data_IF_991644392304
#
_entry.id   IF_991644392304
#
_cell.length_a   1.000
_cell.length_b   1.000
_cell.length_c   1.000
_cell.angle_alpha   90.00
_cell.angle_beta   90.00
_cell.angle_gamma   90.00
#
_symmetry.space_group_name_H-M   'P 1'
#
loop_
_entity.id
_entity.type
_entity.pdbx_description
1 polymer ?
#
# COMPACT_ATOMS: atom_id res chain seq x y z
N UNK A 1 25.73 21.76 -11.73
CA UNK A 1 24.92 21.11 -10.33
C UNK A 1 23.91 20.24 -11.39
N UNK A 2 23.90 18.82 -10.94
CA UNK A 2 23.00 18.12 -11.24
C UNK A 2 21.72 18.02 -10.35
N UNK A 3 20.64 18.19 -11.27
CA UNK A 3 19.13 17.60 -10.47
C UNK A 3 18.42 16.16 -10.93
N UNK A 4 18.01 15.74 -10.44
CA UNK A 4 17.19 14.69 -10.54
C UNK A 4 16.19 14.51 -9.93
N UNK A 5 14.98 14.15 -10.93
CA UNK A 5 13.34 14.46 -10.20
C UNK A 5 12.71 13.07 -10.57
N UNK A 6 12.55 12.39 -9.29
CA UNK A 6 11.88 10.98 -9.56
C UNK A 6 10.16 11.13 -9.61
N UNK A 7 9.69 11.34 -10.89
CA UNK A 7 8.12 11.74 -10.98
C UNK A 7 7.11 10.30 -10.68
N UNK A 8 6.22 10.03 -10.70
CA UNK A 8 5.12 9.02 -10.53
C UNK A 8 5.60 8.15 -9.73
N UNK A 9 6.60 8.19 -8.79
CA UNK A 9 7.08 7.30 -7.60
C UNK A 9 5.92 6.24 -6.64
N UNK A 10 5.76 5.24 -7.26
CA UNK A 10 4.07 4.22 -6.45
C UNK A 10 4.66 4.37 -4.85
N UNK A 11 4.80 5.51 -4.14
CA UNK A 11 5.09 5.68 -2.56
C UNK A 11 3.76 6.18 -2.08
N UNK A 12 3.15 5.59 -1.54
CA UNK A 12 1.71 6.00 -1.06
C UNK A 12 1.93 5.29 0.34
N UNK A 13 0.75 6.41 1.09
CA UNK A 13 0.25 5.07 2.68
C UNK A 13 -1.07 4.47 1.73
N UNK A 14 -1.82 3.31 2.75
CA UNK A 14 -2.67 2.28 2.50
C UNK A 14 -3.44 3.26 1.70
N UNK A 15 -4.75 3.30 1.13
CA UNK A 15 -5.37 4.01 0.48
C UNK A 15 -7.07 3.50 1.45
N UNK A 16 -7.19 4.95 2.09
CA UNK A 16 -9.05 4.73 3.26
C UNK A 16 -9.31 3.57 2.49
N UNK A 17 -10.00 2.92 1.33
CA UNK A 17 -11.26 2.06 1.33
C UNK A 17 -10.53 0.89 1.38
N UNK A 18 -9.05 0.79 1.56
CA UNK A 18 -8.43 -0.46 2.32
C UNK A 18 -8.04 -0.74 3.08
N UNK A 19 -8.39 0.03 4.07
CA UNK A 19 -8.38 0.57 5.65
C UNK A 19 -8.65 -0.40 6.44
N UNK A 20 -10.04 -0.84 5.95
CA UNK A 20 -11.25 -1.81 6.75
C UNK A 20 -10.99 -3.45 6.33
N UNK A 21 -9.53 -3.23 5.41
CA UNK A 21 -9.41 -5.16 4.61
C UNK A 21 -9.06 -5.93 6.22
N UNK A 22 -9.93 -7.08 6.61
CA UNK A 22 -8.88 -7.98 7.31
C UNK A 22 -7.24 -7.89 7.29
N UNK A 23 -6.84 -8.42 5.85
CA UNK A 23 -5.77 -8.42 5.78
C UNK A 23 -4.59 -7.15 6.48
N UNK A 24 -4.93 -5.81 5.54
CA UNK A 24 -4.25 -4.81 6.02
C UNK A 24 -4.17 -4.47 7.82
N UNK A 25 -5.79 -4.58 8.34
CA UNK A 25 -5.26 -4.67 10.07
C UNK A 25 -4.92 -5.27 10.48
N UNK A 26 -4.55 -6.69 9.90
CA UNK A 26 -3.63 -8.06 10.63
C UNK A 26 -2.23 -7.31 10.51
N UNK A 27 -1.65 -7.09 9.18
CA UNK A 27 -0.48 -5.96 8.62
C UNK A 27 -0.07 -5.53 9.99
N UNK A 28 -1.32 -4.33 9.87
CA UNK A 28 -1.37 -2.98 10.99
C UNK A 28 -0.99 -3.63 12.38
N UNK A 29 -1.41 -4.15 12.58
CA UNK A 29 -1.43 -5.02 14.08
C UNK A 29 -0.12 -5.47 14.35
N UNK A 30 0.46 -6.27 13.46
CA UNK A 30 2.15 -7.01 13.69
C UNK A 30 2.90 -6.34 13.21
N UNK A 31 2.98 -5.01 12.64
CA UNK A 31 3.60 -3.56 11.94
C UNK A 31 3.69 -2.74 13.68
N UNK A 32 2.25 -3.05 14.74
CA UNK A 32 2.25 -1.72 16.02
C UNK A 32 1.77 -0.43 15.50
N UNK A 33 0.93 -0.51 14.26
CA UNK A 33 0.61 0.67 13.64
C UNK A 33 -0.53 0.65 13.44
N UNK A 34 -1.17 1.85 12.95
CA UNK A 34 -2.31 1.71 12.58
C UNK A 34 -2.57 1.97 10.72
N UNK A 35 -3.90 1.14 9.82
CA UNK A 35 -4.04 0.93 8.91
C UNK A 35 -3.68 2.10 7.82
N UNK A 36 -3.57 2.98 8.40
CA UNK A 36 -3.39 4.60 7.64
C UNK A 36 -1.92 5.08 7.86
N UNK A 37 -1.40 4.50 8.63
CA UNK A 37 0.49 4.43 8.97
C UNK A 37 1.22 3.54 8.30
N UNK A 38 0.60 2.49 7.08
CA UNK A 38 1.38 1.70 6.59
C UNK A 38 1.61 2.12 5.15
N UNK A 39 2.36 1.86 4.69
CA UNK A 39 2.95 2.10 3.73
C UNK A 39 2.54 0.97 2.74
N UNK A 40 1.70 1.42 1.56
CA UNK A 40 1.13 0.37 0.49
C UNK A 40 2.27 -0.75 -0.39
N UNK A 41 2.31 -1.59 -0.27
CA UNK A 41 3.75 -2.56 -0.52
C UNK A 41 3.17 -3.56 -1.29
N UNK A 42 2.94 -3.80 -2.78
CA UNK A 42 2.41 -4.70 -3.69
C UNK A 42 2.53 -6.38 -3.13
N UNK A 43 4.43 -6.76 -2.52
CA UNK A 43 5.06 -7.81 -2.09
C UNK A 43 4.00 -8.33 -0.84
N UNK A 44 3.15 -7.78 0.15
CA UNK A 44 2.58 -7.57 1.36
C UNK A 44 1.08 -7.92 1.19
N UNK A 45 0.56 -7.15 0.03
CA UNK A 45 -0.71 -6.31 -0.31
C UNK A 45 -1.29 -6.49 -1.63
N UNK A 46 -0.91 -7.58 -2.59
CA UNK A 46 -0.78 -7.87 -3.83
C UNK A 46 -2.50 -8.31 -3.42
N UNK A 47 -3.08 -9.72 -2.62
CA UNK A 47 -4.31 -9.83 -3.18
C UNK A 47 -5.50 -8.70 -2.45
N UNK A 48 -5.13 -7.53 -1.40
CA UNK A 48 -5.50 -6.75 -1.37
C UNK A 48 -5.92 -5.48 -2.18
N UNK A 49 -4.41 -5.25 -3.08
CA UNK A 49 -5.23 -4.24 -3.97
C UNK A 49 -5.70 -4.97 -5.28
N UNK A 50 -5.43 -6.38 -5.39
CA UNK A 50 -6.35 -6.91 -6.45
C UNK A 50 -7.89 -6.99 -6.37
N UNK A 51 -8.08 -7.05 -4.77
CA UNK A 51 -9.77 -7.04 -4.80
C UNK A 51 -10.47 -5.68 -4.97
N UNK A 52 -9.43 -4.35 -4.42
CA UNK A 52 -10.06 -2.74 -3.96
C UNK A 52 -9.54 -2.23 -5.64
N UNK A 53 -8.51 -2.71 -6.65
CA UNK A 53 -8.18 -2.42 -7.71
C UNK A 53 -8.06 -3.18 -8.64
N UNK A 54 -8.64 -3.94 -9.22
CA UNK A 54 -8.54 -5.03 -10.07
C UNK A 54 -7.64 -4.74 -11.09
N UNK A 55 -6.37 -5.63 -11.81
CA UNK A 55 -5.51 -5.05 -12.41
C UNK A 55 -4.55 -4.40 -12.58
N UNK A 56 -4.57 -3.65 -11.26
CA UNK A 56 -3.44 -2.50 -10.82
C UNK A 56 -2.49 -3.11 -9.83
N UNK A 57 -2.30 -4.43 -9.31
CA UNK A 57 -1.28 -4.76 -8.81
C UNK A 57 0.11 -5.22 -9.81
N UNK A 58 1.03 -4.96 -9.86
CA UNK A 58 2.49 -4.87 -10.41
C UNK A 58 3.21 -5.74 -9.64
N UNK A 59 2.48 -6.63 -9.29
CA UNK A 59 3.75 -8.29 -8.63
C UNK A 59 4.01 -9.03 -9.96
#
# INVERSE_FOLDING_TARGET
>A
MLELLFVDSELQLVPEIMQDDKQIRRIAVERGKRPSELLLDSNFMHSTIEKHFPGKSNR
#
